data_IF_216964949833
#
_entry.id   IF_216964949833
#
_cell.length_a   1.000
_cell.length_b   1.000
_cell.length_c   1.000
_cell.angle_alpha   90.00
_cell.angle_beta   90.00
_cell.angle_gamma   90.00
#
_symmetry.space_group_name_H-M   'P 1'
#
loop_
_entity.id
_entity.type
_entity.pdbx_description
1 polymer ?
#
# COMPACT_ATOMS: atom_id res chain seq x y z
N UNK A 1 -22.54 -20.92 3.73
CA UNK A 1 -21.04 -19.86 3.52
C UNK A 1 -21.27 -18.77 4.76
N UNK A 2 -22.21 -18.57 4.89
CA UNK A 2 -21.93 -17.29 6.02
C UNK A 2 -21.91 -17.70 7.52
N UNK A 3 -21.65 -18.64 7.76
CA UNK A 3 -21.36 -19.29 9.37
C UNK A 3 -20.22 -20.27 9.15
N UNK A 4 -19.30 -20.02 8.51
CA UNK A 4 -17.98 -21.18 8.38
C UNK A 4 -17.06 -19.94 9.12
N UNK A 5 -16.24 -20.43 9.93
CA UNK A 5 -15.42 -20.13 10.79
C UNK A 5 -14.00 -20.61 11.12
N UNK A 6 -13.51 -21.45 10.18
CA UNK A 6 -12.25 -22.55 9.64
C UNK A 6 -11.71 -21.07 8.44
N UNK A 7 -10.41 -20.82 9.40
CA UNK A 7 -9.49 -20.06 8.33
C UNK A 7 -9.19 -20.38 6.59
N UNK A 8 -9.03 -22.01 7.17
CA UNK A 8 -8.06 -22.77 6.07
C UNK A 8 -9.38 -23.01 4.91
N UNK A 9 -10.72 -23.20 5.44
CA UNK A 9 -12.00 -23.51 4.50
C UNK A 9 -12.11 -22.01 3.72
N UNK A 10 -12.19 -20.93 4.46
CA UNK A 10 -12.18 -19.57 4.37
C UNK A 10 -11.16 -19.13 3.26
N UNK A 11 -10.06 -19.08 3.17
CA UNK A 11 -8.60 -19.11 2.59
C UNK A 11 -8.90 -19.94 0.93
N UNK A 12 -9.14 -21.59 1.12
CA UNK A 12 -9.12 -22.08 0.53
C UNK A 12 -10.36 -21.25 -0.83
N UNK A 13 -11.46 -21.05 -0.49
CA UNK A 13 -12.54 -20.18 -0.82
C UNK A 13 -12.13 -19.01 -1.24
N UNK A 14 -11.50 -18.09 -0.59
CA UNK A 14 -11.13 -16.69 -1.56
C UNK A 14 -9.85 -16.88 -2.81
N UNK A 15 -9.50 -17.82 -2.21
CA UNK A 15 -8.28 -18.29 -3.14
C UNK A 15 -8.71 -18.78 -4.67
N UNK A 16 -9.56 -20.07 -4.53
CA UNK A 16 -10.27 -20.85 -5.59
C UNK A 16 -11.40 -20.12 -6.64
N UNK A 17 -12.24 -19.55 -5.60
CA UNK A 17 -13.56 -19.49 -5.94
C UNK A 17 -13.49 -17.82 -6.76
N UNK A 18 -12.30 -16.66 -6.07
CA UNK A 18 -12.36 -15.73 -6.57
C UNK A 18 -10.56 -15.16 -6.80
N UNK A 19 -10.15 -15.09 -6.19
CA UNK A 19 -8.65 -14.85 -7.18
C UNK A 19 -8.52 -16.04 -8.05
N UNK A 20 -8.24 -17.70 -7.98
CA UNK A 20 -8.23 -18.21 -9.61
C UNK A 20 -9.28 -17.87 -10.89
N UNK A 21 -10.36 -18.14 -10.35
CA UNK A 21 -11.47 -17.29 -11.58
C UNK A 21 -10.84 -15.96 -12.00
N UNK A 22 -10.79 -14.94 -11.30
CA UNK A 22 -10.69 -13.29 -12.03
C UNK A 22 -9.11 -14.10 -13.04
N UNK A 23 -8.20 -14.62 -12.06
CA UNK A 23 -6.75 -14.64 -13.55
C UNK A 23 -7.11 -15.88 -14.09
N UNK A 24 -7.84 -16.67 -14.05
CA UNK A 24 -7.78 -17.48 -15.01
C UNK A 24 -8.82 -17.90 -16.14
N UNK A 25 -9.87 -16.69 -15.49
CA UNK A 25 -11.04 -16.30 -16.70
C UNK A 25 -11.48 -15.32 -16.87
N UNK A 26 -11.76 -14.39 -15.59
CA UNK A 26 -11.95 -13.16 -16.02
C UNK A 26 -11.23 -12.20 -17.06
N UNK A 27 -9.90 -12.35 -16.64
CA UNK A 27 -8.77 -11.35 -17.10
C UNK A 27 -8.71 -11.86 -18.74
N UNK A 28 -8.44 -13.32 -18.72
CA UNK A 28 -7.91 -13.91 -20.25
C UNK A 28 -9.81 -13.66 -21.23
N UNK A 29 -10.68 -13.41 -20.75
CA UNK A 29 -11.88 -13.50 -21.77
C UNK A 29 -12.03 -11.52 -21.89
N UNK A 30 -11.01 -10.78 -21.34
CA UNK A 30 -11.06 -9.20 -21.16
C UNK A 30 -10.10 -9.16 -22.10
N UNK A 31 -8.54 -9.39 -21.45
CA UNK A 31 -7.68 -9.38 -22.40
C UNK A 31 -6.75 -10.13 -22.96
N UNK A 32 -6.16 -10.30 -24.25
CA UNK A 32 -5.40 -11.31 -24.47
C UNK A 32 -3.91 -11.30 -24.34
N UNK A 33 -3.68 -12.50 -23.55
CA UNK A 33 -2.93 -13.11 -22.38
C UNK A 33 -2.80 -14.54 -22.98
N UNK A 34 -1.27 -14.64 -23.29
CA UNK A 34 -1.00 -15.87 -23.43
C UNK A 34 -0.40 -17.38 -22.35
N UNK A 35 -0.74 -16.52 -21.20
CA UNK A 35 0.19 -17.36 -20.03
C UNK A 35 -0.44 -16.53 -18.86
N UNK A 36 -2.30 -16.76 -18.27
CA UNK A 36 -2.62 -16.71 -17.11
C UNK A 36 -1.69 -16.73 -15.66
N UNK A 37 -0.71 -18.18 -15.97
CA UNK A 37 -0.24 -18.45 -14.98
C UNK A 37 1.12 -17.65 -14.39
N UNK A 38 1.65 -17.12 -15.67
CA UNK A 38 2.21 -16.04 -15.20
C UNK A 38 1.38 -15.20 -14.36
N UNK A 39 0.19 -14.21 -14.79
CA UNK A 39 -0.08 -13.87 -13.72
C UNK A 39 -0.12 -13.70 -12.83
N UNK A 40 -0.49 -15.16 -11.93
CA UNK A 40 -1.03 -15.79 -10.74
C UNK A 40 0.65 -15.63 -9.99
N UNK A 41 1.15 -15.69 -11.02
CA UNK A 41 3.03 -15.86 -10.28
C UNK A 41 3.16 -14.67 -9.61
N UNK A 42 3.17 -13.38 -10.43
CA UNK A 42 3.37 -11.87 -10.04
C UNK A 42 2.20 -11.90 -9.13
N UNK A 43 0.99 -12.07 -8.92
CA UNK A 43 0.27 -12.12 -7.89
C UNK A 43 0.98 -12.83 -6.48
N UNK A 44 1.48 -13.77 -6.83
CA UNK A 44 2.09 -14.74 -5.18
C UNK A 44 3.43 -13.73 -4.88
N UNK A 45 4.21 -13.01 -5.81
CA UNK A 45 5.20 -12.66 -5.22
C UNK A 45 4.88 -11.35 -4.91
N UNK A 46 3.73 -10.43 -5.44
CA UNK A 46 3.62 -9.14 -4.61
C UNK A 46 3.20 -9.52 -3.05
N UNK A 47 2.06 -10.53 -3.01
CA UNK A 47 1.36 -11.25 -1.91
C UNK A 47 2.71 -11.70 -0.72
N UNK A 48 3.77 -11.97 -1.40
CA UNK A 48 4.99 -12.39 -0.49
C UNK A 48 5.50 -10.94 0.13
N UNK A 49 5.61 -9.76 -0.55
CA UNK A 49 6.00 -8.75 -0.13
C UNK A 49 4.84 -7.32 -0.60
N UNK A 50 3.84 -7.27 0.41
CA UNK A 50 3.16 -6.10 -0.03
C UNK A 50 4.01 -4.55 0.14
N UNK A 51 3.85 -3.94 -0.91
CA UNK A 51 4.45 -2.85 -1.01
C UNK A 51 6.14 -2.71 -1.45
N UNK A 52 6.62 -3.88 -2.04
CA UNK A 52 7.95 -3.61 -2.57
C UNK A 52 7.91 -2.75 -4.13
N UNK A 53 9.06 -1.85 -4.21
CA UNK A 53 9.09 -1.35 -5.05
C UNK A 53 9.40 -1.82 -6.60
N UNK A 54 8.96 -1.95 -7.48
CA UNK A 54 9.10 -2.53 -8.70
C UNK A 54 9.52 -1.86 -9.75
N UNK A 55 11.05 -2.70 -10.29
CA UNK A 55 11.49 -2.35 -11.49
C UNK A 55 11.04 -3.47 -12.43
N UNK A 56 10.19 -3.43 -13.37
CA UNK A 56 9.83 -4.28 -14.43
C UNK A 56 11.03 -5.42 -15.20
N UNK A 57 11.90 -4.78 -15.38
CA UNK A 57 13.23 -5.47 -16.10
C UNK A 57 13.57 -6.46 -15.20
N UNK A 58 13.80 -6.42 -14.00
CA UNK A 58 14.44 -7.04 -12.54
C UNK A 58 13.06 -8.09 -12.72
N UNK A 59 11.94 -8.29 -12.49
CA UNK A 59 11.35 -9.27 -12.58
C UNK A 59 11.13 -9.85 -13.47
N UNK A 60 11.06 -9.66 -14.91
CA UNK A 60 11.12 -9.64 -16.30
C UNK A 60 12.52 -10.94 -16.61
N UNK A 61 13.85 -10.19 -16.10
CA UNK A 61 14.82 -11.30 -16.17
C UNK A 61 14.48 -12.36 -15.00
N UNK A 62 13.77 -12.52 -13.95
CA UNK A 62 13.56 -13.18 -12.91
C UNK A 62 12.69 -14.67 -12.83
N UNK A 63 11.46 -13.82 -13.93
CA UNK A 63 10.78 -14.82 -14.45
C UNK A 63 11.16 -15.21 -15.96
N UNK A 64 12.18 -14.60 -16.89
CA UNK A 64 12.96 -14.99 -17.99
C UNK A 64 11.59 -14.82 -18.90
N UNK A 65 11.18 -13.72 -19.08
CA UNK A 65 10.20 -12.82 -19.64
C UNK A 65 10.59 -11.39 -20.45
N UNK A 66 9.92 -11.12 -21.50
CA UNK A 66 10.20 -9.73 -21.92
C UNK A 66 9.53 -8.55 -21.05
N UNK A 67 10.33 -7.72 -20.51
CA UNK A 67 9.81 -6.74 -19.98
C UNK A 67 8.09 -5.71 -20.07
N UNK A 68 8.16 -6.14 -21.64
CA UNK A 68 6.76 -5.05 -21.85
C UNK A 68 5.56 -6.66 -21.10
N UNK A 69 5.81 -7.95 -21.85
CA UNK A 69 4.61 -8.42 -21.05
C UNK A 69 4.56 -7.97 -19.09
N UNK A 70 5.72 -8.25 -18.84
CA UNK A 70 5.50 -8.11 -17.03
C UNK A 70 4.66 -6.39 -16.94
N UNK A 71 5.01 -5.63 -17.53
CA UNK A 71 4.75 -4.18 -17.47
C UNK A 71 2.90 -4.28 -17.20
N UNK A 72 2.56 -4.84 -18.78
CA UNK A 72 1.11 -5.28 -19.42
C UNK A 72 0.62 -5.87 -18.71
N UNK A 73 0.96 -6.96 -17.97
CA UNK A 73 0.31 -8.17 -16.97
C UNK A 73 0.24 -7.63 -15.72
N UNK A 74 1.11 -6.61 -14.74
CA UNK A 74 1.10 -5.84 -14.00
C UNK A 74 -0.68 -4.85 -14.12
N UNK A 75 -0.29 -4.13 -15.59
CA UNK A 75 -1.51 -3.67 -15.56
C UNK A 75 -3.14 -4.24 -15.50
N UNK A 76 -3.07 -5.10 -16.32
CA UNK A 76 -3.81 -6.63 -16.19
C UNK A 76 -4.18 -6.47 -14.49
N UNK A 77 -3.46 -6.94 -13.57
CA UNK A 77 -3.79 -7.11 -12.79
C UNK A 77 -4.46 -5.72 -11.90
N UNK A 78 -3.92 -4.99 -12.27
CA UNK A 78 -4.34 -3.28 -11.62
C UNK A 78 -5.97 -2.95 -12.04
N UNK A 79 -6.32 -3.11 -13.35
CA UNK A 79 -7.22 -3.02 -13.85
C UNK A 79 -8.23 -4.14 -13.68
N UNK A 80 -8.22 -5.59 -13.18
CA UNK A 80 -9.02 -6.00 -12.32
C UNK A 80 -9.28 -6.14 -11.04
N UNK A 81 -8.72 -4.85 -10.45
CA UNK A 81 -8.44 -4.62 -8.40
C UNK A 81 -8.31 -5.40 -7.88
N UNK A 82 -7.16 -6.31 -8.66
CA UNK A 82 -6.54 -7.31 -7.77
C UNK A 82 -4.79 -6.55 -7.08
N UNK A 83 -4.55 -5.48 -7.85
CA UNK A 83 -3.30 -4.93 -7.56
C UNK A 83 -3.44 -3.08 -7.61
N UNK A 84 -2.58 -2.39 -6.39
CA UNK A 84 -3.10 -1.22 -6.60
C UNK A 84 -1.42 -0.24 -5.86
N UNK A 85 -1.20 0.46 -7.42
CA UNK A 85 0.28 1.24 -7.26
C UNK A 85 -0.08 2.23 -6.33
N UNK A 86 1.52 2.81 -5.86
CA UNK A 86 1.31 3.84 -5.14
C UNK A 86 2.74 4.46 -5.50
N UNK A 87 2.52 5.39 -5.98
CA UNK A 87 3.35 6.52 -6.69
C UNK A 87 4.34 7.26 -6.25
N UNK A 88 5.16 7.20 -6.48
CA UNK A 88 6.31 7.92 -5.73
C UNK A 88 6.17 9.80 -5.96
N UNK A 89 5.77 10.39 -4.90
CA UNK A 89 5.42 11.59 -4.38
C UNK A 89 6.06 12.47 -5.05
N UNK A 90 5.82 13.37 -6.31
CA UNK A 90 6.42 14.84 -6.70
C UNK A 90 5.42 15.69 -7.16
N UNK A 91 5.88 16.81 -6.86
CA UNK A 91 5.09 18.47 -7.43
C UNK A 91 4.66 17.63 -8.92
N UNK A 92 5.43 17.64 -9.61
CA UNK A 92 5.13 17.21 -11.38
C UNK A 92 4.88 15.67 -11.49
N UNK A 93 3.49 15.29 -12.34
CA UNK A 93 2.67 14.26 -12.14
C UNK A 93 3.71 13.45 -12.78
N UNK A 94 4.10 13.90 -14.01
CA UNK A 94 4.71 13.20 -15.12
C UNK A 94 6.21 12.61 -14.36
N UNK A 95 6.92 13.57 -13.75
CA UNK A 95 8.20 12.96 -12.70
C UNK A 95 7.74 11.92 -11.96
N UNK A 96 6.42 11.96 -11.14
CA UNK A 96 6.00 10.46 -10.55
C UNK A 96 5.90 9.18 -11.14
N UNK A 97 5.19 9.24 -12.43
CA UNK A 97 4.91 8.70 -13.54
C UNK A 97 5.80 8.04 -13.90
N UNK A 98 7.08 8.17 -13.98
CA UNK A 98 8.41 7.83 -14.67
C UNK A 98 9.11 6.89 -13.38
N UNK A 99 9.04 7.31 -12.10
CA UNK A 99 9.26 6.36 -11.23
C UNK A 99 9.10 5.01 -10.82
N UNK A 100 10.02 4.43 -10.17
CA UNK A 100 9.48 2.88 -9.49
C UNK A 100 7.74 3.36 -8.40
N UNK A 101 7.36 2.55 -8.58
CA UNK A 101 6.25 2.22 -7.76
C UNK A 101 5.83 1.23 -6.97
N UNK A 102 5.75 1.61 -5.86
CA UNK A 102 5.23 0.36 -4.76
C UNK A 102 4.11 -0.36 -4.98
N UNK A 103 4.01 -1.57 -4.87
CA UNK A 103 2.53 -2.60 -5.31
C UNK A 103 2.38 -2.88 -4.13
N UNK A 104 1.03 -2.91 -3.72
CA UNK A 104 0.26 -3.23 -2.93
C UNK A 104 -0.43 -3.83 -3.47
N UNK A 105 -1.57 -5.05 -3.09
CA UNK A 105 -2.81 -5.90 -3.07
C UNK A 105 -3.69 -4.85 -3.03
N UNK A 106 -4.94 -4.78 -4.00
CA UNK A 106 -6.18 -3.82 -3.94
C UNK A 106 -6.40 -4.28 -2.49
N UNK A 107 -6.27 -5.36 -1.55
CA UNK A 107 -7.21 -5.51 0.05
C UNK A 107 -5.92 -6.60 0.48
N UNK A 108 -5.80 -6.08 1.98
CA UNK A 108 -4.56 -6.92 2.88
C UNK A 108 -5.47 -8.27 3.13
N UNK A 109 -6.63 -8.52 2.59
CA UNK A 109 -7.29 -10.34 2.10
C UNK A 109 -6.48 -10.72 1.56
N UNK A 110 -6.21 -10.74 0.43
CA UNK A 110 -5.83 -10.95 -0.94
C UNK A 110 -4.51 -11.51 -0.32
N UNK A 111 -3.34 -10.69 0.73
CA UNK A 111 -2.01 -10.85 0.78
C UNK A 111 -2.59 -12.32 2.00
N UNK A 112 -2.66 -12.09 3.10
CA UNK A 112 -3.73 -13.09 4.02
C UNK A 112 -4.25 -14.52 3.30
N UNK A 113 -5.17 -14.45 2.33
CA UNK A 113 -5.91 -16.16 0.99
C UNK A 113 -4.51 -16.20 0.46
N UNK A 114 -3.74 -15.48 0.19
CA UNK A 114 -2.43 -16.07 -0.50
C UNK A 114 -0.82 -16.56 -0.25
N UNK A 115 -0.81 -16.04 1.06
CA UNK A 115 0.28 -16.39 2.17
C UNK A 115 -0.15 -16.86 2.93
N UNK A 116 -1.32 -17.21 3.77
CA UNK A 116 -1.88 -18.09 4.61
C UNK A 116 -1.27 -17.35 6.01
N UNK A 117 -0.05 -17.93 6.50
CA UNK A 117 0.14 -17.15 8.20
C UNK A 117 1.41 -17.00 7.67
N UNK A 118 1.35 -15.19 7.84
CA UNK A 118 2.25 -14.33 6.71
C UNK A 118 3.54 -14.15 8.55
N UNK A 119 4.55 -14.00 8.12
CA UNK A 119 5.81 -13.48 8.57
C UNK A 119 5.37 -12.39 9.46
N UNK A 120 5.90 -12.33 11.00
CA UNK A 120 6.06 -11.21 11.59
C UNK A 120 6.12 -9.86 10.91
N UNK A 121 7.11 -10.01 9.73
CA UNK A 121 7.59 -8.53 8.81
C UNK A 121 6.35 -8.53 7.69
N UNK A 122 6.03 -9.47 6.78
CA UNK A 122 4.63 -9.49 6.35
C UNK A 122 3.61 -8.90 6.59
N UNK A 123 3.25 -9.31 8.31
CA UNK A 123 2.39 -8.82 9.06
C UNK A 123 2.13 -7.22 9.11
N UNK A 124 3.35 -6.52 9.41
CA UNK A 124 3.73 -4.89 9.23
C UNK A 124 2.95 -4.29 7.33
N UNK A 125 3.32 -5.21 6.66
CA UNK A 125 3.20 -4.93 5.57
C UNK A 125 1.85 -4.79 5.31
N UNK A 126 1.12 -5.78 5.91
CA UNK A 126 -0.70 -6.04 5.47
C UNK A 126 -1.01 -4.69 6.47
N UNK A 127 -0.22 -4.39 7.26
CA UNK A 127 -0.60 -3.26 8.36
C UNK A 127 -0.89 -1.83 7.09
N UNK A 128 0.43 -1.87 6.45
CA UNK A 128 0.51 -0.94 5.48
C UNK A 128 -0.58 -0.84 4.28
N UNK A 129 -0.50 -1.85 4.03
CA UNK A 129 -1.55 -1.95 2.95
C UNK A 129 -3.34 -2.07 3.40
N UNK A 130 -3.48 -1.76 4.58
CA UNK A 130 -4.63 -2.00 5.35
C UNK A 130 -4.61 -0.50 4.82
N UNK A 131 -3.83 0.16 5.70
CA UNK A 131 -3.76 1.90 5.48
C UNK A 131 -4.17 2.18 4.14
N UNK A 132 -3.16 1.72 2.85
CA UNK A 132 -3.77 1.96 1.55
C UNK A 132 -4.47 1.66 1.25
N UNK A 133 -4.99 1.22 1.25
CA UNK A 133 -6.77 0.35 0.85
C UNK A 133 -7.85 1.52 1.66
N UNK A 134 -7.43 1.80 2.95
CA UNK A 134 -8.89 2.42 3.74
C UNK A 134 -8.65 4.07 3.22
N UNK A 135 -7.31 4.32 3.33
CA UNK A 135 -7.54 5.89 2.97
C UNK A 135 -6.99 6.26 1.35
N UNK A 136 -7.61 5.19 0.74
CA UNK A 136 -7.64 5.12 -0.28
C UNK A 136 -6.15 6.20 -1.40
N UNK A 137 -5.08 5.82 -0.67
CA UNK A 137 -3.62 6.03 -1.05
C UNK A 137 -3.07 5.87 -2.29
N UNK A 138 -2.90 7.27 -2.65
CA UNK A 138 -2.27 7.11 -4.23
C UNK A 138 -0.80 7.35 -4.30
N UNK A 139 0.04 7.76 -3.51
CA UNK A 139 1.54 8.03 -3.13
C UNK A 139 2.17 7.79 -2.47
N UNK A 140 3.15 7.75 -2.20
CA UNK A 140 4.39 7.47 -1.25
C UNK A 140 5.38 8.69 -1.12
N UNK A 141 6.10 9.06 -0.35
CA UNK A 141 7.33 9.73 -0.45
C UNK A 141 8.50 9.32 -0.02
N UNK A 142 10.14 9.40 -0.76
CA UNK A 142 10.84 9.25 -0.73
C UNK A 142 11.84 9.71 -1.07
N UNK A 143 12.97 10.59 -0.16
CA UNK A 143 13.86 11.31 -0.16
C UNK A 143 15.01 11.24 -0.92
N UNK A 144 15.92 12.08 -1.11
CA UNK A 144 17.56 11.53 -2.12
C UNK A 144 18.28 10.71 -1.22
N UNK A 145 18.37 11.33 0.31
CA UNK A 145 19.18 10.61 1.39
C UNK A 145 18.37 9.07 1.89
N UNK A 146 17.54 8.62 0.96
CA UNK A 146 16.47 7.54 1.45
C UNK A 146 15.72 7.45 2.75
N UNK A 147 15.33 8.80 3.13
CA UNK A 147 13.90 8.39 3.60
C UNK A 147 12.75 8.25 3.67
N UNK A 148 11.97 8.05 3.78
CA UNK A 148 10.78 7.21 3.25
C UNK A 148 9.48 7.13 4.49
N UNK A 149 8.09 7.67 3.60
CA UNK A 149 6.88 7.78 4.10
C UNK A 149 6.35 7.04 3.63
N UNK A 150 5.03 6.19 4.21
CA UNK A 150 5.03 4.83 3.60
C UNK A 150 3.30 5.43 2.84
N UNK A 151 2.56 6.41 3.15
CA UNK A 151 1.46 7.00 2.59
C UNK A 151 1.28 8.86 2.75
N UNK A 152 1.36 9.78 1.45
CA UNK A 152 0.36 10.73 1.46
C UNK A 152 -0.65 10.59 1.22
N UNK A 153 -1.62 11.21 1.72
CA UNK A 153 -3.04 11.25 1.65
C UNK A 153 -3.43 12.60 2.24
N UNK A 154 -4.68 12.51 0.67
CA UNK A 154 -5.46 13.75 0.85
C UNK A 154 -6.40 14.01 2.32
N UNK A 155 -5.85 14.98 3.06
CA UNK A 155 -6.88 15.19 4.22
C UNK A 155 -8.35 15.13 4.28
N UNK A 156 -8.87 15.35 3.08
CA UNK A 156 -10.47 15.01 3.19
C UNK A 156 -10.67 13.66 2.99
N UNK A 157 -10.01 12.54 2.91
CA UNK A 157 -10.13 11.41 3.09
C UNK A 157 -10.03 10.83 4.33
N UNK A 158 -8.83 11.48 5.17
CA UNK A 158 -8.94 11.00 6.95
C UNK A 158 -10.23 11.90 7.71
N UNK A 159 -10.58 12.91 7.49
CA UNK A 159 -11.49 13.61 8.25
C UNK A 159 -12.10 15.09 7.58
N UNK A 160 -13.14 15.61 7.25
CA UNK A 160 -13.60 17.02 6.66
C UNK A 160 -12.54 18.29 7.44
N UNK A 161 -12.96 17.72 9.13
CA UNK A 161 -11.80 18.90 9.74
C UNK A 161 -11.01 19.15 9.73
N UNK A 162 -9.85 18.00 9.10
CA UNK A 162 -8.41 18.24 8.71
C UNK A 162 -7.90 19.43 7.53
N UNK A 163 -7.17 20.10 8.13
CA UNK A 163 -7.05 21.53 7.14
C UNK A 163 -5.89 20.76 6.25
N UNK A 164 -6.62 21.59 4.58
CA UNK A 164 -6.06 21.32 3.55
C UNK A 164 -4.72 21.68 3.42
N UNK A 165 -4.10 20.76 3.28
CA UNK A 165 -2.48 20.87 2.94
C UNK A 165 -2.13 20.47 1.76
N UNK A 166 -1.79 21.72 0.41
CA UNK A 166 -1.64 21.18 -0.62
C UNK A 166 -0.66 20.24 -1.21
N UNK A 167 0.08 19.55 -0.34
CA UNK A 167 0.75 18.61 -0.85
C UNK A 167 0.13 17.43 -0.24
N UNK A 168 -0.65 16.87 0.81
CA UNK A 168 -1.17 16.13 1.23
C UNK A 168 -0.86 16.14 2.77
N UNK A 169 -1.16 15.13 3.53
CA UNK A 169 -0.49 14.75 4.71
C UNK A 169 0.11 13.33 4.97
N UNK A 170 1.40 13.51 5.17
CA UNK A 170 2.28 12.02 5.62
C UNK A 170 1.61 11.59 6.79
N UNK A 171 2.05 9.83 6.43
CA UNK A 171 1.26 8.73 7.19
C UNK A 171 2.61 8.17 7.33
N UNK A 172 2.58 7.57 8.53
CA UNK A 172 4.04 6.58 8.61
C UNK A 172 3.42 5.60 9.34
N UNK A 173 3.47 4.68 8.97
CA UNK A 173 2.71 2.67 9.45
C UNK A 173 4.28 2.49 10.59
N UNK A 174 4.04 2.60 11.71
CA UNK A 174 4.78 1.87 12.79
C UNK A 174 3.87 0.93 13.73
N UNK A 175 3.62 -0.70 13.43
CA UNK A 175 2.84 -0.99 14.18
C UNK A 175 3.33 -1.76 15.51
N UNK A 176 3.61 -1.13 16.21
CA UNK A 176 4.39 -1.34 17.70
C UNK A 176 4.15 -0.53 18.62
N UNK A 177 4.63 -0.33 19.47
CA UNK A 177 3.96 0.40 21.07
C UNK A 177 5.65 1.10 21.39
N UNK A 178 6.77 0.76 20.69
CA UNK A 178 8.03 1.92 20.85
C UNK A 178 8.41 2.72 19.54
N UNK A 179 7.84 4.32 19.35
CA UNK A 179 8.85 5.04 18.21
C UNK A 179 9.77 5.34 18.88
N UNK A 180 11.12 5.83 17.95
CA UNK A 180 11.92 6.07 17.86
C UNK A 180 12.48 7.06 17.31
N UNK A 181 13.55 8.07 17.86
CA UNK A 181 13.42 9.25 16.38
C UNK A 181 13.61 9.07 14.94
N UNK A 182 14.36 7.37 14.92
CA UNK A 182 14.69 7.42 13.57
C UNK A 182 12.90 7.22 12.70
N UNK A 183 12.02 6.82 13.58
CA UNK A 183 10.71 6.73 12.56
C UNK A 183 10.64 8.23 12.27
N UNK A 184 10.66 9.44 12.65
CA UNK A 184 9.76 10.64 12.49
C UNK A 184 10.99 11.20 11.33
N UNK A 185 11.90 10.55 11.05
CA UNK A 185 12.96 11.12 9.90
C UNK A 185 12.44 11.38 8.80
N UNK A 186 11.22 10.38 7.76
CA UNK A 186 10.67 10.35 6.69
C UNK A 186 9.63 11.07 6.89
N UNK A 187 8.96 11.50 7.99
CA UNK A 187 7.52 12.83 7.98
C UNK A 187 8.16 13.80 8.20
N UNK A 188 9.48 13.98 9.03
CA UNK A 188 10.06 15.22 8.97
C UNK A 188 10.82 15.47 7.76
N UNK A 189 11.61 14.92 7.02
CA UNK A 189 11.88 14.93 5.53
C UNK A 189 10.74 15.84 4.24
N UNK A 190 9.46 15.42 4.82
CA UNK A 190 8.68 15.07 3.96
C UNK A 190 7.91 16.63 4.13
N UNK A 191 7.73 16.74 5.54
CA UNK A 191 7.54 18.26 5.80
C UNK A 191 7.87 19.31 5.68
N UNK A 192 9.00 19.35 6.40
CA UNK A 192 10.16 20.69 5.60
C UNK A 192 10.39 20.61 4.59
N UNK A 193 10.41 19.82 3.37
CA UNK A 193 10.32 19.82 2.13
C UNK A 193 9.33 20.81 1.32
N UNK A 194 8.05 20.64 1.95
CA UNK A 194 6.83 20.76 1.03
C UNK A 194 6.14 21.57 2.16
N UNK A 195 6.89 21.95 3.27
CA UNK A 195 5.71 23.54 4.23
C UNK A 195 4.54 22.53 4.68
N UNK A 196 4.24 21.31 5.16
CA UNK A 196 3.40 20.72 5.29
C UNK A 196 3.32 20.55 7.07
N UNK A 197 2.06 21.27 7.73
CA UNK A 197 2.42 21.67 9.34
C UNK A 197 1.57 20.35 10.06
N UNK A 198 1.37 19.15 9.45
CA UNK A 198 0.91 17.89 10.18
C UNK A 198 1.19 16.85 9.95
N UNK A 199 1.77 15.94 10.20
CA UNK A 199 2.33 14.52 10.11
C UNK A 199 1.58 13.40 10.99
N UNK A 200 1.29 12.21 10.55
CA UNK A 200 1.15 11.26 11.47
C UNK A 200 1.79 9.99 11.50
N UNK A 201 1.76 9.69 13.20
CA UNK A 201 2.66 8.05 12.86
C UNK A 201 1.65 7.58 13.67
N UNK A 202 1.69 6.28 12.91
CA UNK A 202 0.26 5.10 12.98
C UNK A 202 0.90 4.15 14.01
N UNK A 203 0.60 4.08 15.42
CA UNK A 203 1.47 3.12 16.02
C UNK A 203 0.13 1.71 16.50
N UNK A 204 0.75 1.03 17.35
CA UNK A 204 0.06 -0.18 17.52
C UNK A 204 -1.15 0.46 18.70
N UNK A 205 -0.34 1.03 19.53
CA UNK A 205 -1.31 1.60 20.08
C UNK A 205 -0.85 2.90 21.45
N UNK A 206 0.61 3.35 21.09
CA UNK A 206 0.84 4.67 21.17
C UNK A 206 -0.06 5.78 21.12
N UNK A 207 -0.26 6.78 22.27
CA UNK A 207 -0.68 7.94 21.51
C UNK A 207 0.07 9.06 22.44
N UNK A 208 0.87 9.97 21.71
CA UNK A 208 1.82 11.00 21.77
C UNK A 208 1.93 12.09 21.10
N UNK A 209 2.16 13.45 21.44
CA UNK A 209 1.83 14.74 20.05
C UNK A 209 3.51 15.10 20.26
N UNK A 210 4.00 15.11 19.43
CA UNK A 210 5.38 15.59 19.42
C UNK A 210 5.42 16.93 18.95
N UNK A 211 5.72 18.23 19.16
CA UNK A 211 5.70 19.74 19.19
C UNK A 211 6.94 19.92 18.31
N UNK A 212 7.13 20.57 16.90
CA UNK A 212 8.08 21.45 16.64
C UNK A 212 7.81 22.66 16.59
N UNK A 213 9.18 23.30 16.48
CA UNK A 213 8.34 24.96 16.29
C UNK A 213 7.82 25.70 15.45
N UNK A 214 8.06 24.61 14.42
CA UNK A 214 7.47 24.82 12.67
C UNK A 214 6.31 23.98 12.49
N UNK A 215 6.24 23.00 13.33
CA UNK A 215 5.14 22.03 12.86
C UNK A 215 4.76 20.77 14.12
N UNK A 216 3.45 19.72 13.44
CA UNK A 216 3.29 18.34 14.80
C UNK A 216 3.13 17.58 13.83
N UNK A 217 3.77 16.79 14.84
CA UNK A 217 3.60 14.99 14.26
C UNK A 217 2.55 14.45 15.93
N UNK A 218 1.72 13.86 15.01
CA UNK A 218 0.90 12.60 16.05
C UNK A 218 0.74 11.61 15.74
N UNK A 219 1.28 11.22 17.02
CA UNK A 219 1.40 9.46 17.10
C UNK A 219 -0.13 8.81 18.07
N UNK A 220 -0.60 8.04 16.71
CA UNK A 220 -2.25 7.64 17.26
C UNK A 220 -1.92 6.30 16.99
N UNK A 221 -3.09 5.61 17.80
CA UNK A 221 -3.27 4.01 17.71
C UNK A 221 -4.08 4.21 16.64
N UNK A 222 -3.28 3.14 15.53
CA UNK A 222 -4.31 2.63 14.42
C UNK A 222 -5.75 2.40 14.44
N UNK A 223 -6.32 1.71 15.66
CA UNK A 223 -8.03 1.70 15.49
C UNK A 223 -8.28 2.65 16.04
N UNK A 224 -7.64 3.78 16.89
CA UNK A 224 -7.98 5.31 16.74
C UNK A 224 -8.38 6.09 15.68
N UNK A 225 -7.10 6.28 14.46
CA UNK A 225 -7.30 6.72 13.46
C UNK A 225 -8.21 6.24 12.27
N UNK A 226 -8.35 4.68 12.55
CA UNK A 226 -9.26 3.77 11.71
C UNK A 226 -10.88 4.67 12.17
N UNK A 227 -11.21 4.58 13.19
CA UNK A 227 -12.58 5.39 13.56
C UNK A 227 -12.73 6.86 12.75
N UNK A 228 -11.29 7.77 12.80
CA UNK A 228 -11.59 9.11 12.06
C UNK A 228 -12.07 8.70 10.45
N UNK A 229 -11.50 7.84 9.90
CA UNK A 229 -11.67 8.40 8.42
C UNK A 229 -13.01 7.92 7.80
N UNK A 230 -13.54 8.74 7.01
CA UNK A 230 -14.89 8.84 6.57
C UNK A 230 -14.87 8.06 5.41
N UNK A 231 -15.59 6.64 5.54
CA UNK A 231 -15.95 6.11 4.22
C UNK A 231 -17.27 6.58 3.26
N UNK A 232 -16.52 7.00 2.28
CA UNK A 232 -17.58 7.77 1.21
C UNK A 232 -18.22 6.18 0.48
N UNK A 233 -18.99 5.62 0.49
CA UNK A 233 -19.40 4.72 0.02
C UNK A 233 -19.75 5.09 -1.43
#
# INVERSE_FOLDING_TARGET
>A
MIEENNPEIIRRYFKDSILERVIYRDIPEHFSIDNPGLLYRILNILASQPGMLVEYKNIANDLKRDRRTIAKYFEYLRLSFLLKPLYRFYSNLLTSEKKLKKYYLSHPALTLALTGQPSPEVKGRIMENLFVSLTGGNFFYRSTSGEEVDIIVDPKKISPVLKSESFGIPLEIKYTNKIYPKDLRGLTSFMRRYKVKQGFIISKGLEEEQKFDWDRVSIIPAWKFLLKIEYKI
#
